data_IF_469135940317
#
_entry.id   IF_469135940317
#
_cell.length_a   1.000
_cell.length_b   1.000
_cell.length_c   1.000
_cell.angle_alpha   90.00
_cell.angle_beta   90.00
_cell.angle_gamma   90.00
#
_symmetry.space_group_name_H-M   'P 1'
#
loop_
_entity.id
_entity.type
_entity.pdbx_description
1 polymer ?
#
# COMPACT_ATOMS: atom_id res chain seq x y z
N UNK A 1 20.46 -1.36 0.50
CA UNK A 1 19.58 -0.80 -1.16
C UNK A 1 20.89 -0.34 -2.01
N UNK A 2 20.07 -0.55 -3.06
CA UNK A 2 21.03 -0.70 -4.16
C UNK A 2 21.28 1.03 -4.72
N UNK A 3 22.75 1.38 -5.19
CA UNK A 3 23.03 2.54 -5.39
C UNK A 3 22.73 2.96 -6.74
N UNK A 4 23.09 4.91 -6.86
CA UNK A 4 23.00 5.45 -8.30
C UNK A 4 24.03 4.15 -9.33
N UNK A 5 25.36 4.19 -8.58
CA UNK A 5 26.47 3.68 -8.90
C UNK A 5 26.33 1.90 -9.21
N UNK A 6 25.66 1.55 -8.08
CA UNK A 6 25.16 0.21 -8.39
C UNK A 6 24.18 -0.11 -9.77
N UNK A 7 23.37 0.66 -9.96
CA UNK A 7 22.53 0.75 -10.90
C UNK A 7 23.02 0.85 -12.14
N UNK A 8 23.84 2.22 -12.20
CA UNK A 8 24.50 2.24 -13.54
C UNK A 8 25.60 0.85 -14.08
N UNK A 9 26.39 0.55 -12.89
CA UNK A 9 27.28 -0.45 -13.25
C UNK A 9 26.19 -2.07 -13.48
N UNK A 10 25.30 -1.95 -13.18
CA UNK A 10 24.15 -3.58 -13.23
C UNK A 10 24.17 -3.40 -15.15
N UNK A 11 23.54 -1.63 -15.30
CA UNK A 11 23.16 -1.81 -16.60
C UNK A 11 24.39 -1.54 -17.66
N UNK A 12 25.82 -1.32 -17.69
CA UNK A 12 26.73 -1.83 -18.22
C UNK A 12 26.90 -3.16 -18.54
N UNK A 13 26.77 -3.89 -17.31
CA UNK A 13 26.77 -5.70 -17.56
C UNK A 13 25.44 -5.87 -18.13
N UNK A 14 24.14 -5.61 -18.15
CA UNK A 14 23.07 -5.89 -18.87
C UNK A 14 23.60 -5.46 -20.39
N UNK A 15 24.64 -4.28 -21.07
CA UNK A 15 24.43 -4.27 -22.42
C UNK A 15 25.74 -4.80 -22.70
N UNK A 16 26.31 -5.08 -22.18
CA UNK A 16 27.58 -5.99 -22.42
C UNK A 16 27.71 -7.64 -22.57
N UNK A 17 26.20 -7.83 -22.08
CA UNK A 17 25.98 -9.55 -21.67
C UNK A 17 26.01 -10.07 -22.98
N UNK A 18 26.33 -10.82 -23.13
CA UNK A 18 26.67 -11.70 -24.96
C UNK A 18 25.22 -12.62 -24.92
N UNK A 19 24.26 -12.69 -24.46
CA UNK A 19 22.72 -13.41 -24.98
C UNK A 19 21.84 -12.76 -24.14
N UNK A 20 20.47 -13.20 -24.93
CA UNK A 20 19.37 -12.71 -24.37
C UNK A 20 19.10 -13.03 -22.38
N UNK A 21 19.88 -14.62 -22.89
CA UNK A 21 19.58 -15.34 -21.06
C UNK A 21 20.74 -15.40 -20.65
N UNK A 22 21.96 -14.33 -20.87
CA UNK A 22 22.68 -13.83 -19.77
C UNK A 22 21.88 -12.50 -19.32
N UNK A 23 21.37 -11.68 -20.35
CA UNK A 23 21.02 -10.65 -19.58
C UNK A 23 19.91 -10.93 -18.35
N UNK A 24 18.88 -11.97 -19.18
CA UNK A 24 17.55 -12.61 -18.14
C UNK A 24 18.25 -12.79 -16.69
N UNK A 25 19.40 -13.48 -16.83
CA UNK A 25 20.06 -13.87 -15.19
C UNK A 25 20.70 -12.84 -14.78
N UNK A 26 21.43 -11.48 -15.04
CA UNK A 26 21.66 -10.52 -14.39
C UNK A 26 20.43 -9.57 -13.89
N UNK A 27 19.14 -9.63 -14.76
CA UNK A 27 17.85 -9.13 -14.41
C UNK A 27 16.80 -9.47 -13.20
N UNK A 28 17.46 -10.97 -13.48
CA UNK A 28 16.45 -11.92 -12.08
C UNK A 28 17.65 -11.54 -10.20
N UNK A 29 18.88 -11.15 -11.04
CA UNK A 29 20.05 -11.14 -10.11
C UNK A 29 19.19 -9.80 -9.67
N UNK A 30 19.51 -8.69 -10.12
CA UNK A 30 19.34 -7.10 -9.56
C UNK A 30 18.32 -6.15 -9.54
N UNK A 31 16.56 -7.41 -9.94
CA UNK A 31 15.84 -6.35 -10.37
C UNK A 31 15.69 -5.33 -11.37
N UNK A 32 17.23 -5.74 -11.86
CA UNK A 32 17.64 -4.04 -12.92
C UNK A 32 16.52 -4.71 -14.37
N UNK A 33 15.87 -4.27 -15.07
CA UNK A 33 15.48 -4.88 -16.57
C UNK A 33 16.40 -4.17 -17.92
N UNK A 34 16.20 -3.00 -17.93
CA UNK A 34 16.86 -1.83 -18.54
C UNK A 34 16.98 -0.52 -18.08
N UNK A 35 17.09 0.11 -19.15
CA UNK A 35 17.43 1.97 -19.17
C UNK A 35 16.12 2.24 -18.76
N UNK A 36 15.69 3.42 -17.68
CA UNK A 36 14.35 4.19 -17.70
C UNK A 36 15.00 5.28 -18.46
N UNK A 37 12.69 5.54 -19.09
CA UNK A 37 12.97 6.25 -20.38
C UNK A 37 13.74 7.80 -20.28
N UNK A 38 13.37 8.15 -18.90
CA UNK A 38 14.37 9.64 -18.63
C UNK A 38 16.27 9.22 -18.23
N UNK A 39 16.40 7.94 -18.32
CA UNK A 39 18.15 7.60 -18.27
C UNK A 39 19.33 9.04 -18.89
N UNK A 40 18.58 9.99 -20.03
CA UNK A 40 19.24 10.85 -20.27
C UNK A 40 19.31 12.47 -19.23
N UNK A 41 18.34 12.23 -18.34
CA UNK A 41 18.67 13.12 -17.34
C UNK A 41 19.36 13.16 -15.71
N UNK A 42 21.04 13.46 -16.24
CA UNK A 42 21.74 13.16 -15.92
C UNK A 42 21.73 14.11 -14.04
N UNK A 43 20.76 14.20 -13.90
CA UNK A 43 20.36 14.73 -12.45
C UNK A 43 19.35 13.84 -11.73
N UNK A 44 18.63 12.88 -12.30
CA UNK A 44 18.07 11.79 -11.73
C UNK A 44 18.98 10.76 -10.93
N UNK A 45 18.57 11.18 -9.59
CA UNK A 45 19.49 9.33 -9.08
C UNK A 45 18.03 8.33 -8.86
N UNK A 46 18.34 7.27 -10.00
CA UNK A 46 17.91 6.39 -10.32
C UNK A 46 17.63 5.62 -9.20
N UNK A 47 18.17 5.16 -7.92
CA UNK A 47 17.95 4.46 -6.76
C UNK A 47 16.83 5.39 -5.86
N UNK A 48 17.03 6.40 -5.72
CA UNK A 48 16.10 7.20 -5.53
C UNK A 48 14.81 8.65 -5.42
N UNK A 49 15.19 8.29 -6.94
CA UNK A 49 14.27 9.65 -7.50
C UNK A 49 13.10 8.81 -7.68
N UNK A 50 13.06 7.36 -7.77
CA UNK A 50 11.35 6.91 -7.98
C UNK A 50 11.16 5.89 -6.49
N UNK A 51 10.52 7.05 -5.52
CA UNK A 51 10.66 5.62 -4.36
C UNK A 51 9.05 5.19 -4.95
N UNK A 52 8.70 3.79 -3.45
CA UNK A 52 7.41 2.95 -3.03
C UNK A 52 6.55 4.22 -2.75
N UNK A 53 6.07 4.63 -3.66
CA UNK A 53 4.82 5.55 -3.79
C UNK A 53 3.46 5.46 -2.73
N UNK A 54 3.16 6.12 -1.71
CA UNK A 54 2.16 5.94 -0.44
C UNK A 54 0.46 5.49 -1.24
N UNK A 55 0.73 6.38 -2.47
CA UNK A 55 -0.74 5.90 -3.14
C UNK A 55 -1.11 4.55 -3.54
N UNK A 56 -0.60 4.29 -4.34
CA UNK A 56 -0.79 3.30 -5.07
C UNK A 56 -0.32 2.28 -4.06
N UNK A 57 0.68 2.03 -2.95
CA UNK A 57 0.99 1.21 -2.23
C UNK A 57 -0.03 0.87 -1.32
N UNK A 58 -0.35 1.70 -0.67
CA UNK A 58 -1.36 1.75 0.34
C UNK A 58 -2.80 2.04 -0.16
N UNK A 59 -3.15 2.45 -0.85
CA UNK A 59 -4.41 2.95 -1.43
C UNK A 59 -5.24 2.01 -2.69
N UNK A 60 -4.03 1.65 -3.41
CA UNK A 60 -4.98 0.21 -4.99
C UNK A 60 -4.00 -0.90 -4.02
N UNK A 61 -3.29 -1.15 -3.63
CA UNK A 61 -2.77 -2.52 -3.11
C UNK A 61 -2.54 -2.79 -1.29
N UNK A 62 -2.32 -2.31 -0.65
CA UNK A 62 -2.22 -2.60 0.65
C UNK A 62 -3.65 -2.87 1.29
N UNK A 63 -4.31 -1.90 1.38
CA UNK A 63 -5.54 -1.62 1.51
C UNK A 63 -6.96 -2.76 1.20
N UNK A 64 -6.41 -2.51 -0.07
CA UNK A 64 -7.82 -3.77 -0.59
C UNK A 64 -7.20 -5.14 -0.40
N UNK A 65 -6.49 -5.31 -0.45
CA UNK A 65 -5.75 -6.76 0.29
C UNK A 65 -5.93 -6.69 1.68
N UNK A 66 -6.48 -6.05 2.56
CA UNK A 66 -6.27 -6.09 3.77
C UNK A 66 -7.96 -6.42 3.75
N UNK A 67 -8.75 -5.37 2.75
CA UNK A 67 -10.40 -5.87 3.05
C UNK A 67 -10.34 -7.13 2.28
N UNK A 68 -9.65 -7.68 1.43
CA UNK A 68 -9.82 -8.86 0.75
C UNK A 68 -9.69 -10.04 2.02
N UNK A 69 -8.69 -9.74 2.72
CA UNK A 69 -8.38 -10.69 3.46
C UNK A 69 -9.65 -10.90 4.78
N UNK A 70 -10.09 -9.78 5.13
CA UNK A 70 -11.09 -9.71 6.11
C UNK A 70 -12.51 -10.31 5.41
N UNK A 71 -12.59 -10.14 4.11
CA UNK A 71 -13.82 -11.04 3.96
C UNK A 71 -13.79 -12.20 2.94
N UNK A 72 -12.57 -12.92 3.54
CA UNK A 72 -12.30 -13.95 3.31
C UNK A 72 -12.39 -14.00 1.02
N UNK A 73 -12.13 -13.21 0.52
CA UNK A 73 -11.70 -13.21 -0.81
C UNK A 73 -10.34 -12.97 -1.37
N UNK A 74 -9.35 -12.81 -0.24
CA UNK A 74 -7.83 -13.05 -0.79
C UNK A 74 -7.63 -13.99 -1.56
N UNK A 75 -7.13 -13.64 -2.54
CA UNK A 75 -6.49 -14.97 -3.39
C UNK A 75 -5.18 -16.25 -3.30
N UNK A 76 -5.73 -16.75 -3.05
CA UNK A 76 -4.66 -18.13 -2.91
C UNK A 76 -5.29 -18.74 -1.22
N UNK A 77 -5.93 -17.80 -0.72
CA UNK A 77 -6.23 -18.13 1.10
C UNK A 77 -7.42 -18.56 0.97
N UNK A 78 -7.71 -20.20 1.02
CA UNK A 78 -8.98 -20.86 1.28
C UNK A 78 -9.34 -20.91 2.19
N UNK A 79 -10.04 -19.86 3.00
CA UNK A 79 -10.07 -20.26 4.53
C UNK A 79 -11.24 -19.20 5.23
N UNK A 80 -12.16 -18.98 5.17
CA UNK A 80 -13.17 -18.70 5.53
C UNK A 80 -13.30 -18.56 7.65
N UNK A 81 -12.53 -19.73 7.67
CA UNK A 81 -12.70 -20.04 9.44
C UNK A 81 -11.62 -18.89 9.87
N UNK A 82 -10.62 -18.34 9.39
CA UNK A 82 -9.65 -17.59 9.77
C UNK A 82 -10.19 -16.30 11.25
N UNK A 83 -9.53 -16.11 12.19
CA UNK A 83 -9.77 -15.41 13.09
C UNK A 83 -9.97 -13.72 12.80
N UNK A 84 -9.60 -13.50 11.62
CA UNK A 84 -9.30 -11.91 10.73
C UNK A 84 -10.73 -11.36 10.26
N UNK A 85 -11.48 -13.06 9.95
CA UNK A 85 -12.05 -12.82 8.92
C UNK A 85 -13.42 -12.18 9.40
N UNK A 86 -14.36 -11.34 9.07
CA UNK A 86 -15.53 -10.88 8.87
C UNK A 86 -16.50 -11.49 7.99
N UNK A 87 -17.60 -11.43 9.23
CA UNK A 87 -18.97 -12.44 8.33
C UNK A 87 -19.71 -11.41 7.25
N UNK A 88 -19.99 -12.22 6.08
CA UNK A 88 -20.86 -11.60 5.09
C UNK A 88 -21.35 -10.75 5.87
N UNK A 89 -22.73 -11.20 6.43
CA UNK A 89 -23.59 -10.27 7.06
C UNK A 89 -23.35 -9.12 8.12
N UNK A 90 -22.30 -9.04 9.09
CA UNK A 90 -21.40 -8.36 9.47
C UNK A 90 -20.85 -7.40 8.41
N UNK A 91 -20.34 -7.28 7.56
CA UNK A 91 -19.79 -7.09 6.90
C UNK A 91 -20.70 -5.84 5.39
N UNK A 92 -21.73 -6.46 5.51
CA UNK A 92 -23.22 -5.97 4.56
C UNK A 92 -23.76 -4.44 6.05
N UNK A 93 -23.88 -5.25 7.28
CA UNK A 93 -24.52 -4.07 8.18
C UNK A 93 -23.43 -2.75 8.21
N UNK A 94 -22.11 -2.97 7.93
CA UNK A 94 -20.90 -1.93 7.88
C UNK A 94 -21.27 -1.10 6.95
N UNK A 95 -21.31 -2.10 5.42
CA UNK A 95 -21.71 -1.20 4.12
C UNK A 95 -22.77 -0.58 4.50
N UNK A 96 -24.12 -0.78 5.08
CA UNK A 96 -25.31 -0.11 5.24
C UNK A 96 -24.77 1.39 6.32
N UNK A 97 -24.37 0.76 7.18
CA UNK A 97 -24.31 2.05 8.00
C UNK A 97 -22.97 3.50 7.33
N UNK A 98 -22.13 2.75 6.36
CA UNK A 98 -21.19 3.44 5.96
C UNK A 98 -21.79 4.53 5.23
N UNK A 99 -23.29 4.13 4.00
CA UNK A 99 -23.99 4.82 3.16
C UNK A 99 -24.74 5.56 3.90
N UNK A 100 -25.07 5.20 5.06
CA UNK A 100 -26.38 6.13 5.72
C UNK A 100 -25.38 6.95 6.54
N UNK A 101 -23.93 7.09 6.82
CA UNK A 101 -22.85 7.94 7.19
C UNK A 101 -22.79 8.80 6.07
N UNK A 102 -22.63 8.56 5.49
CA UNK A 102 -21.90 9.32 4.29
C UNK A 102 -23.06 10.87 3.76
N UNK A 103 -24.30 10.03 3.71
CA UNK A 103 -25.62 10.84 3.63
C UNK A 103 -25.06 12.62 4.16
N UNK A 104 -24.32 12.60 5.18
CA UNK A 104 -24.18 13.72 6.06
C UNK A 104 -23.09 14.08 5.83
N UNK A 105 -22.12 14.12 4.53
CA UNK A 105 -20.75 14.33 4.99
C UNK A 105 -20.78 15.25 3.32
N UNK A 106 -20.79 17.01 3.40
CA UNK A 106 -20.35 17.55 2.17
C UNK A 106 -20.07 16.75 1.39
N UNK A 107 -20.24 16.72 0.13
CA UNK A 107 -19.65 16.26 -1.36
C UNK A 107 -18.43 17.23 -1.59
N UNK A 108 -18.15 18.07 -0.92
CA UNK A 108 -16.66 19.09 -1.14
C UNK A 108 -15.34 17.92 -0.71
N UNK A 109 -15.60 17.35 0.59
CA UNK A 109 -14.75 16.43 0.91
C UNK A 109 -14.42 14.81 0.45
N UNK A 110 -15.78 14.69 -0.29
CA UNK A 110 -15.46 12.94 -0.81
C UNK A 110 -17.12 13.03 -1.62
N UNK A 111 -16.50 12.07 -2.96
CA UNK A 111 -17.60 11.75 -3.58
C UNK A 111 -18.58 10.62 -3.14
N UNK A 112 -19.75 10.55 -3.32
CA UNK A 112 -20.55 9.51 -2.77
C UNK A 112 -19.65 8.36 -2.69
N UNK A 113 -19.83 7.81 -1.52
CA UNK A 113 -19.30 5.94 -1.47
C UNK A 113 -20.60 5.28 -1.29
N UNK A 114 -20.20 4.34 -2.25
CA UNK A 114 -21.02 3.07 -3.25
C UNK A 114 -21.04 2.34 -1.60
N UNK A 115 -22.36 1.18 -1.54
CA UNK A 115 -22.29 0.29 -0.69
C UNK A 115 -20.35 -1.25 -0.97
N UNK A 116 -19.50 -0.66 -0.16
CA UNK A 116 -18.72 -0.94 -0.22
C UNK A 116 -18.62 -3.13 -0.41
N UNK A 117 -20.06 -3.62 0.32
CA UNK A 117 -19.75 -5.06 0.14
C UNK A 117 -19.42 -5.25 -1.51
N UNK A 118 -21.07 -4.46 -1.86
CA UNK A 118 -20.61 -5.02 -3.42
C UNK A 118 -20.14 -3.92 -4.51
N UNK A 119 -19.69 -2.95 -4.25
CA UNK A 119 -18.89 -2.13 -5.49
C UNK A 119 -17.33 -1.46 -5.11
N UNK A 120 -16.55 -2.22 -4.00
CA UNK A 120 -15.59 -2.73 -3.65
C UNK A 120 -14.57 -2.26 -5.11
N UNK A 121 -14.44 -3.39 -5.64
CA UNK A 121 -14.02 -3.39 -7.17
C UNK A 121 -14.02 -1.76 -8.11
N UNK A 122 -14.94 -0.84 -7.32
CA UNK A 122 -14.75 0.54 -8.00
C UNK A 122 -14.66 1.55 -7.21
N UNK A 123 -14.15 1.52 -5.99
CA UNK A 123 -13.37 2.41 -4.92
C UNK A 123 -12.80 3.20 -5.77
N UNK A 124 -12.36 4.35 -6.17
CA UNK A 124 -11.28 5.08 -6.36
C UNK A 124 -10.28 5.33 -5.15
N UNK A 125 -8.74 4.95 -4.95
CA UNK A 125 -7.75 5.73 -4.39
C UNK A 125 -8.60 6.75 -3.31
N UNK A 126 -8.90 8.02 -4.16
CA UNK A 126 -9.70 8.64 -2.82
C UNK A 126 -10.84 7.87 -2.32
N UNK A 127 -11.38 7.67 -2.58
CA UNK A 127 -12.55 6.54 -1.66
C UNK A 127 -11.85 5.72 -1.03
N UNK A 128 -10.65 4.98 -0.91
CA UNK A 128 -9.95 3.94 -0.12
C UNK A 128 -9.31 4.63 0.96
N UNK A 129 -8.76 6.11 0.69
CA UNK A 129 -8.30 6.89 1.64
C UNK A 129 -9.32 7.47 2.50
N UNK A 130 -10.66 7.98 2.04
CA UNK A 130 -11.20 9.00 3.15
C UNK A 130 -11.68 7.01 3.95
N UNK A 131 -12.30 6.22 3.69
CA UNK A 131 -12.60 4.93 4.10
C UNK A 131 -11.77 4.94 5.16
N UNK A 132 -10.50 4.06 4.66
CA UNK A 132 -9.42 3.76 5.85
C UNK A 132 -9.22 4.69 6.92
N UNK A 133 -9.35 6.38 6.92
CA UNK A 133 -8.85 6.85 7.28
C UNK A 133 -9.65 7.30 8.18
N UNK A 134 -10.83 7.57 8.18
CA UNK A 134 -11.92 7.89 9.16
C UNK A 134 -12.77 7.35 8.99
N UNK A 135 -13.13 6.59 8.21
CA UNK A 135 -14.72 5.73 8.56
C UNK A 135 -14.23 4.01 9.25
N UNK A 136 -13.05 3.55 8.72
CA UNK A 136 -12.81 2.42 8.99
C UNK A 136 -12.44 2.51 10.72
N UNK A 137 -12.22 3.05 11.24
CA UNK A 137 -11.33 3.28 12.89
C UNK A 137 -12.57 2.90 13.48
N UNK A 138 -13.86 3.72 13.03
CA UNK A 138 -15.64 3.63 13.20
C UNK A 138 -15.77 2.37 13.21
N UNK A 139 -16.26 2.22 11.60
CA UNK A 139 -17.09 1.13 11.59
C UNK A 139 -16.18 -0.32 12.19
N UNK A 140 -15.38 -0.29 12.25
CA UNK A 140 -14.55 -1.67 12.73
C UNK A 140 -14.44 -1.92 14.30
N UNK A 141 -14.95 -0.84 14.91
CA UNK A 141 -14.69 -0.97 16.21
C UNK A 141 -15.45 -2.40 16.66
N UNK A 142 -14.80 -3.52 17.01
CA UNK A 142 -15.71 -4.44 18.03
C UNK A 142 -15.83 -5.49 16.67
N UNK A 143 -15.55 -5.28 15.42
CA UNK A 143 -16.21 -6.54 14.29
C UNK A 143 -15.42 -7.44 14.36
N UNK A 144 -14.08 -7.75 14.55
CA UNK A 144 -13.25 -8.77 14.34
C UNK A 144 -13.32 -9.54 15.66
N UNK A 145 -13.33 -10.89 15.73
CA UNK A 145 -13.43 -11.79 16.64
C UNK A 145 -12.32 -11.61 17.95
N UNK A 146 -11.19 -10.69 17.14
CA UNK A 146 -10.13 -10.77 18.12
C UNK A 146 -10.06 -9.30 17.80
N UNK A 147 -9.69 -8.64 18.89
CA UNK A 147 -9.21 -7.08 19.10
C UNK A 147 -8.09 -6.69 18.36
N UNK A 148 -7.06 -7.61 18.34
CA UNK A 148 -5.71 -7.66 18.02
C UNK A 148 -5.75 -6.86 16.56
N UNK A 149 -6.85 -7.39 15.65
CA UNK A 149 -6.99 -7.43 14.67
C UNK A 149 -7.05 -5.79 13.93
N UNK A 150 -8.46 -5.45 14.67
CA UNK A 150 -8.84 -3.93 14.86
C UNK A 150 -7.60 -3.13 15.26
N UNK A 151 -6.57 -3.25 16.64
CA UNK A 151 -5.78 -2.67 16.65
C UNK A 151 -4.92 -2.13 15.64
N UNK A 152 -4.63 -3.23 14.96
CA UNK A 152 -3.71 -3.59 13.57
C UNK A 152 -4.08 -2.29 12.56
N UNK A 153 -5.44 -2.19 12.19
CA UNK A 153 -5.99 -1.31 11.81
C UNK A 153 -6.02 -0.42 12.12
N UNK A 154 -6.22 0.39 12.97
CA UNK A 154 -6.01 1.78 13.73
C UNK A 154 -4.47 2.17 13.50
N UNK A 155 -3.45 0.72 14.17
CA UNK A 155 -1.95 1.22 13.66
C UNK A 155 -1.48 1.60 12.61
N UNK A 156 -2.32 1.22 11.46
CA UNK A 156 -1.93 1.69 9.74
C UNK A 156 -2.16 2.72 9.57
N UNK A 157 -3.94 3.31 9.72
CA UNK A 157 -4.39 4.29 9.72
C UNK A 157 -3.78 5.24 10.59
N UNK A 158 -2.84 5.62 11.14
CA UNK A 158 -2.72 6.33 12.49
C UNK A 158 -0.89 6.40 11.50
N UNK A 159 -0.38 5.12 11.06
CA UNK A 159 0.89 5.75 10.46
C UNK A 159 0.47 6.45 9.49
N UNK A 160 -0.60 6.14 8.73
CA UNK A 160 -0.85 6.80 7.48
C UNK A 160 -1.07 8.43 7.30
N UNK A 161 -1.97 8.74 8.27
CA UNK A 161 -2.03 9.88 8.67
C UNK A 161 -0.97 10.91 9.18
N UNK A 162 0.02 10.48 9.66
CA UNK A 162 1.62 10.80 10.09
C UNK A 162 2.46 10.90 8.81
N UNK A 163 2.33 9.99 7.91
CA UNK A 163 2.88 10.01 6.45
C UNK A 163 2.70 11.12 5.71
N UNK A 164 1.13 11.94 6.26
CA UNK A 164 0.51 12.98 4.76
C UNK A 164 0.89 14.12 5.81
N UNK A 165 1.68 13.96 6.73
CA UNK A 165 1.68 15.40 7.24
C UNK A 165 2.56 16.75 6.39
N UNK A 166 2.03 17.92 6.17
CA UNK A 166 2.31 18.72 5.70
C UNK A 166 4.19 18.74 6.03
N UNK A 167 4.56 18.82 7.53
CA UNK A 167 5.89 18.90 7.86
C UNK A 167 6.30 17.60 8.39
N UNK A 168 7.33 16.84 8.29
CA UNK A 168 7.63 15.84 9.35
C UNK A 168 9.59 15.77 9.56
N UNK A 169 9.78 15.85 10.67
CA UNK A 169 10.90 15.82 11.07
C UNK A 169 12.19 14.91 11.06
N UNK A 170 12.69 14.61 10.80
CA UNK A 170 14.02 13.75 10.91
C UNK A 170 13.77 12.31 11.89
N UNK A 171 13.37 12.97 13.22
CA UNK A 171 12.97 12.11 14.01
C UNK A 171 11.76 11.29 13.61
N UNK A 172 10.32 12.19 13.87
CA UNK A 172 9.20 11.36 13.17
C UNK A 172 9.38 10.69 12.06
N UNK A 173 10.37 10.79 10.95
CA UNK A 173 10.70 9.35 10.25
C UNK A 173 11.08 8.48 10.58
N UNK A 174 12.13 8.40 11.25
CA UNK A 174 12.53 7.26 11.98
C UNK A 174 12.04 6.78 12.50
N UNK A 175 10.66 7.44 13.34
CA UNK A 175 9.91 6.73 14.13
C UNK A 175 8.67 6.14 13.29
N UNK A 176 8.84 6.67 12.24
CA UNK A 176 7.36 6.03 10.93
C UNK A 176 7.87 4.99 10.89
N UNK A 177 9.37 4.47 10.30
CA UNK A 177 10.46 3.44 10.26
C UNK A 177 10.13 2.15 10.71
N UNK A 178 10.39 2.55 12.60
CA UNK A 178 10.13 1.44 13.43
C UNK A 178 9.21 1.06 13.74
N UNK A 179 7.63 2.21 13.34
CA UNK A 179 6.56 1.53 13.54
C UNK A 179 5.98 1.14 12.65
N UNK A 180 6.19 1.05 11.06
CA UNK A 180 5.77 0.04 10.03
C UNK A 180 6.89 -1.42 10.48
N UNK A 181 7.90 -1.17 10.52
CA UNK A 181 8.84 -2.07 10.83
C UNK A 181 8.15 -3.31 11.88
N UNK A 182 7.34 -2.83 12.66
CA UNK A 182 6.76 -3.23 14.29
C UNK A 182 4.87 -3.82 13.55
N UNK A 183 4.65 -3.18 12.67
CA UNK A 183 3.37 -2.98 11.92
C UNK A 183 2.99 -4.28 11.26
N UNK A 184 4.44 -4.59 10.34
CA UNK A 184 4.86 -5.58 9.31
C UNK A 184 5.19 -6.62 10.45
N UNK A 185 5.93 -6.70 11.57
CA UNK A 185 5.72 -7.95 12.00
C UNK A 185 4.77 -8.39 12.27
N UNK A 186 3.52 -8.05 12.99
CA UNK A 186 2.28 -8.08 13.37
C UNK A 186 1.95 -8.79 12.25
N UNK A 187 2.28 -7.95 11.48
CA UNK A 187 1.08 -8.48 9.86
C UNK A 187 1.28 -10.12 9.71
N UNK A 188 2.80 -10.06 9.75
CA UNK A 188 2.98 -11.50 9.76
C UNK A 188 2.95 -12.15 10.68
N UNK A 189 2.58 -12.12 12.10
CA UNK A 189 2.31 -12.62 12.70
C UNK A 189 0.60 -13.02 12.79
N UNK A 190 -0.25 -12.24 12.05
CA UNK A 190 -1.75 -12.12 12.13
C UNK A 190 -2.28 -12.72 11.01
N UNK A 191 -1.56 -12.86 9.77
CA UNK A 191 -1.96 -12.69 8.66
C UNK A 191 -1.30 -14.09 7.93
N UNK A 192 -0.07 -14.24 7.58
CA UNK A 192 0.94 -15.19 7.32
C UNK A 192 1.14 -16.30 8.42
N UNK A 193 0.74 -15.87 9.66
CA UNK A 193 0.95 -16.94 10.76
C UNK A 193 1.99 -17.56 11.08
N UNK A 194 3.24 -17.86 9.77
CA UNK A 194 4.16 -18.49 9.55
C UNK A 194 3.66 -19.91 9.40
N UNK A 195 2.57 -20.13 8.43
CA UNK A 195 2.40 -21.14 7.90
C UNK A 195 2.15 -21.13 6.00
N UNK A 196 2.94 -22.27 5.58
CA UNK A 196 3.37 -22.21 3.90
C UNK A 196 1.76 -22.30 3.24
N UNK A 197 0.77 -22.48 3.70
CA UNK A 197 -0.68 -22.58 3.32
C UNK A 197 -0.99 -21.08 3.41
N UNK A 198 -0.45 -20.10 4.05
CA UNK A 198 -0.72 -18.77 4.01
C UNK A 198 0.52 -18.01 3.69
N UNK A 199 1.28 -18.61 2.80
CA UNK A 199 2.41 -18.16 2.11
C UNK A 199 1.87 -16.38 0.44
N UNK A 200 0.66 -16.55 -0.04
CA UNK A 200 0.13 -16.16 -0.35
C UNK A 200 0.26 -14.56 0.32
N UNK A 201 -0.49 -14.57 1.34
CA UNK A 201 -0.45 -13.12 2.35
C UNK A 201 1.15 -12.04 2.16
N UNK A 202 2.43 -13.23 2.17
CA UNK A 202 3.81 -12.26 2.40
C UNK A 202 3.45 -11.32 0.37
N UNK A 203 3.11 -10.39 0.46
CA UNK A 203 2.71 -10.43 -0.73
C UNK A 203 4.09 -8.68 -0.99
N UNK A 204 4.70 -8.50 -2.25
CA UNK A 204 5.48 -7.52 -1.88
C UNK A 204 4.84 -5.96 -1.75
N UNK A 205 3.74 -5.74 -1.81
CA UNK A 205 3.10 -4.64 -1.29
C UNK A 205 3.20 -4.49 0.27
N UNK A 206 3.18 -5.61 0.92
CA UNK A 206 3.48 -5.30 2.56
C UNK A 206 5.00 -5.34 2.73
N UNK A 207 5.63 -5.88 1.85
CA UNK A 207 7.25 -5.81 2.39
C UNK A 207 7.54 -4.28 1.63
N UNK A 208 7.21 -3.42 0.80
CA UNK A 208 7.24 -2.09 0.31
C UNK A 208 6.97 -1.18 1.02
N UNK A 209 6.14 -1.27 2.40
CA UNK A 209 6.15 -0.83 2.99
C UNK A 209 7.41 -0.53 4.11
N UNK A 210 8.28 -1.16 4.07
CA UNK A 210 9.66 -0.54 4.77
C UNK A 210 10.38 0.05 4.40
N UNK A 211 10.29 0.59 3.10
CA UNK A 211 10.86 1.40 2.01
C UNK A 211 10.35 2.56 1.78
N UNK A 212 9.12 2.86 2.34
CA UNK A 212 8.20 4.16 2.29
C UNK A 212 9.40 5.67 2.85
N UNK A 213 9.70 4.99 3.97
CA UNK A 213 10.88 6.32 4.85
C UNK A 213 12.01 6.48 3.91
N UNK A 214 12.41 5.67 3.43
CA UNK A 214 13.61 5.80 2.66
C UNK A 214 13.43 7.27 1.39
N UNK A 215 11.81 7.06 1.14
CA UNK A 215 10.86 7.71 -0.29
C UNK A 215 10.80 8.99 0.55
N UNK A 216 10.77 8.72 1.96
CA UNK A 216 10.14 10.29 2.64
C UNK A 216 11.72 10.89 2.66
N UNK A 217 12.88 10.36 3.10
CA UNK A 217 14.18 11.19 2.97
C UNK A 217 14.20 11.87 1.49
N UNK A 218 14.17 11.20 1.07
CA UNK A 218 15.00 11.75 -0.29
C UNK A 218 13.75 12.38 -1.22
N UNK A 219 12.79 12.40 -1.23
CA UNK A 219 11.51 13.08 -1.65
C UNK A 219 10.44 14.08 -1.38
N UNK A 220 10.83 13.91 0.21
CA UNK A 220 9.58 14.91 0.86
C UNK A 220 8.72 13.78 1.66
N UNK A 221 7.97 14.29 2.54
CA UNK A 221 6.63 13.52 2.77
C UNK A 221 5.58 13.58 2.08
N UNK A 222 4.85 12.46 2.38
CA UNK A 222 4.59 11.18 1.02
C UNK A 222 3.38 12.29 0.16
N UNK A 223 2.93 12.98 0.46
CA UNK A 223 1.76 14.14 -0.44
C UNK A 223 2.68 14.90 -1.51
N UNK A 224 4.53 14.67 -1.36
CA UNK A 224 5.23 15.62 -2.68
C UNK A 224 5.06 14.40 -3.77
N UNK A 225 4.78 13.19 -3.46
CA UNK A 225 4.88 12.16 -4.24
C UNK A 225 3.78 11.78 -5.12
N UNK A 226 2.64 11.45 -4.62
CA UNK A 226 1.15 11.17 -4.66
C UNK A 226 0.78 11.49 -6.03
N UNK A 227 -0.13 10.75 -6.66
CA UNK A 227 -0.43 10.20 -7.88
C UNK A 227 -1.80 10.82 -8.32
N UNK A 228 -2.60 11.25 -7.44
CA UNK A 228 -3.95 11.66 -7.02
C UNK A 228 -4.27 12.31 -8.37
N UNK A 229 -3.36 13.73 -8.74
CA UNK A 229 -3.72 14.40 -9.75
C UNK A 229 -3.51 14.20 -10.89
N UNK A 230 -2.74 13.02 -11.06
CA UNK A 230 -1.99 12.06 -12.60
C UNK A 230 -3.24 11.55 -12.64
N UNK A 231 -3.73 10.46 -12.03
CA UNK A 231 -4.69 9.96 -11.54
C UNK A 231 -6.37 10.58 -11.98
N UNK A 232 -6.43 11.51 -11.77
CA UNK A 232 -7.33 12.10 -11.60
C UNK A 232 -7.05 13.01 -13.43
N UNK A 233 -6.32 13.42 -13.96
CA UNK A 233 -6.13 14.00 -15.14
C UNK A 233 -6.32 12.40 -15.95
N UNK A 234 -5.62 11.52 -15.93
CA UNK A 234 -5.72 10.29 -16.60
C UNK A 234 -7.28 9.87 -17.23
N UNK A 235 -7.56 10.15 -15.68
CA UNK A 235 -9.21 9.47 -15.78
C UNK A 235 -10.12 10.76 -17.03
N UNK A 236 -9.81 11.81 -16.87
CA UNK A 236 -10.72 12.65 -17.91
C UNK A 236 -9.85 12.53 -19.46
N UNK A 237 -9.21 11.59 -19.57
CA UNK A 237 -8.81 11.51 -21.03
C UNK A 237 -9.44 9.91 -21.41
N UNK A 238 -10.01 9.03 -20.87
CA UNK A 238 -10.43 7.99 -20.90
C UNK A 238 -11.85 7.85 -21.42
#
# INVERSE_FOLDING_TARGET
MCTHLDFISTFKNISKAPSKAAKGRIAKKTGIHGLPGLWRVGSLDYACSAPWEWFHLLLENVIPNLVNLWTGQFKGLESSTDEFTITAKVWEEIAQEMMAAVQHIPTVFIQVLGNIAMNCLQFTADLWCFWFLYVTPILLENQFLKQKYYVHVCELSALMKLMLRFHLTEEEVGNIEVWLQKWVQKYEKYYYQYHIEHLPACTLTVHSLLHITEGIHYCGPAWTTWSFFMERYCGTLQ
#
